data_IF_285079177935
#
_entry.id   IF_285079177935
#
_cell.length_a   1.000
_cell.length_b   1.000
_cell.length_c   1.000
_cell.angle_alpha   90.00
_cell.angle_beta   90.00
_cell.angle_gamma   90.00
#
_symmetry.space_group_name_H-M   'P 1'
#
loop_
_entity.id
_entity.type
_entity.pdbx_description
1 polymer ?
#
# COMPACT_ATOMS: atom_id res chain seq x y z
N UNK A 1 8.65 -23.69 -33.73
CA UNK A 1 8.61 -22.40 -33.50
C UNK A 1 7.66 -22.21 -32.67
N UNK A 2 6.54 -22.28 -32.99
CA UNK A 2 5.74 -21.99 -32.23
C UNK A 2 5.35 -21.98 -30.97
N UNK A 3 6.60 -23.36 -30.95
CA UNK A 3 6.02 -23.78 -29.71
C UNK A 3 6.38 -23.01 -28.28
N UNK A 4 7.00 -22.20 -28.35
CA UNK A 4 7.83 -20.89 -27.69
C UNK A 4 6.20 -19.99 -27.49
N UNK A 5 5.48 -19.53 -28.38
CA UNK A 5 4.44 -18.98 -28.62
C UNK A 5 3.82 -18.79 -27.14
N UNK A 6 3.33 -20.06 -26.47
CA UNK A 6 2.32 -20.08 -25.69
C UNK A 6 3.04 -19.95 -24.32
N UNK A 7 4.46 -19.76 -24.12
CA UNK A 7 4.87 -19.54 -23.13
C UNK A 7 5.61 -18.00 -23.40
N UNK A 8 6.09 -17.69 -23.96
CA UNK A 8 6.05 -16.08 -24.39
C UNK A 8 4.62 -15.27 -23.83
N UNK A 9 3.53 -16.26 -24.14
CA UNK A 9 2.48 -15.20 -23.92
C UNK A 9 2.07 -15.01 -22.34
N UNK A 10 2.65 -16.48 -21.91
CA UNK A 10 2.43 -16.34 -20.66
C UNK A 10 3.21 -15.29 -19.93
N UNK A 11 4.31 -15.76 -20.52
CA UNK A 11 5.81 -14.93 -19.43
C UNK A 11 5.86 -13.57 -19.86
N UNK A 12 4.82 -12.87 -20.82
CA UNK A 12 4.85 -11.77 -21.56
C UNK A 12 3.58 -11.23 -21.03
N UNK A 13 4.33 -10.14 -20.55
CA UNK A 13 3.13 -9.28 -19.58
C UNK A 13 3.06 -7.97 -20.49
N UNK A 14 1.64 -7.05 -20.58
CA UNK A 14 1.78 -5.94 -21.03
C UNK A 14 2.81 -5.43 -21.38
N UNK A 15 3.86 -4.19 -21.48
CA UNK A 15 4.70 -2.89 -21.36
C UNK A 15 4.38 -2.61 -19.90
N UNK A 16 2.50 -1.95 -20.38
CA UNK A 16 2.34 -1.12 -19.00
C UNK A 16 2.74 -1.59 -17.99
N UNK A 17 1.75 -2.99 -17.62
CA UNK A 17 1.99 -3.55 -16.65
C UNK A 17 3.03 -3.66 -15.89
N UNK A 18 3.96 -3.81 -16.85
CA UNK A 18 5.60 -3.86 -16.20
C UNK A 18 6.01 -2.73 -15.59
N UNK A 19 5.38 -1.94 -16.34
CA UNK A 19 6.04 -0.28 -16.29
C UNK A 19 5.36 0.17 -14.85
N UNK A 20 3.79 -0.54 -15.07
CA UNK A 20 3.08 -0.34 -13.26
C UNK A 20 3.62 -0.69 -12.12
N UNK A 21 4.27 -1.48 -12.11
CA UNK A 21 4.97 -2.86 -11.36
C UNK A 21 6.43 -2.02 -10.62
N UNK A 22 6.96 -1.55 -11.56
CA UNK A 22 8.52 -0.93 -11.45
C UNK A 22 7.86 0.56 -10.86
N UNK A 23 7.29 1.60 -11.49
CA UNK A 23 6.77 2.44 -10.70
C UNK A 23 6.78 2.20 -9.23
N UNK A 24 5.57 0.91 -9.06
CA UNK A 24 5.13 1.06 -7.73
C UNK A 24 6.40 0.37 -6.79
N UNK A 25 7.13 -0.47 -6.46
CA UNK A 25 8.44 -0.61 -6.07
C UNK A 25 9.30 0.65 -6.22
N UNK A 26 9.32 1.25 -7.22
CA UNK A 26 10.12 2.26 -6.79
C UNK A 26 9.64 3.42 -5.88
N UNK A 27 8.36 3.67 -5.84
CA UNK A 27 7.34 4.27 -4.76
C UNK A 27 7.70 4.15 -3.55
N UNK A 28 7.44 2.43 -3.29
CA UNK A 28 7.46 1.94 -2.03
C UNK A 28 9.12 1.73 -1.37
N UNK A 29 9.93 1.51 -1.90
CA UNK A 29 11.10 2.24 -1.70
C UNK A 29 11.75 3.52 -1.58
N UNK A 30 10.61 4.68 -2.19
CA UNK A 30 11.29 5.88 -1.54
C UNK A 30 10.49 5.90 -0.32
N UNK A 31 9.66 5.46 0.49
CA UNK A 31 8.46 5.49 1.30
C UNK A 31 7.18 4.48 1.74
N UNK A 32 6.79 4.42 2.89
CA UNK A 32 6.27 3.51 3.13
C UNK A 32 4.58 4.47 2.61
N UNK A 33 3.74 3.77 1.97
CA UNK A 33 2.63 3.97 1.35
C UNK A 33 1.36 2.69 1.85
N UNK A 34 0.26 3.49 1.87
CA UNK A 34 -0.90 3.06 2.16
C UNK A 34 -1.24 2.51 0.61
N UNK A 35 -2.15 1.69 0.87
CA UNK A 35 -3.34 0.73 -0.13
C UNK A 35 -3.44 2.29 -1.77
N UNK A 36 -4.14 2.67 -0.68
CA UNK A 36 -4.73 3.93 -1.31
C UNK A 36 -3.98 4.79 -1.66
N UNK A 37 -2.81 5.35 -1.46
CA UNK A 37 -1.74 6.24 -1.97
C UNK A 37 -1.10 5.32 -2.40
N UNK A 38 -1.12 4.61 -2.10
CA UNK A 38 -0.11 3.52 -3.97
C UNK A 38 -1.25 3.81 -5.43
N UNK A 39 -2.19 3.60 -4.73
CA UNK A 39 -3.43 3.40 -6.61
C UNK A 39 -3.27 4.45 -6.76
N UNK A 40 -3.45 6.17 -5.82
CA UNK A 40 -3.54 6.93 -6.48
C UNK A 40 -2.52 7.42 -7.31
N UNK A 41 -1.25 7.19 -6.81
CA UNK A 41 0.38 7.75 -7.47
C UNK A 41 -0.03 7.08 -8.71
N UNK A 42 -0.20 5.92 -8.97
CA UNK A 42 -0.27 5.09 -9.97
C UNK A 42 -1.10 5.34 -11.04
N UNK A 43 -2.28 5.75 -10.33
CA UNK A 43 -3.29 6.50 -11.54
C UNK A 43 -2.74 8.18 -12.20
N UNK A 44 -2.51 8.74 -11.11
CA UNK A 44 -1.71 10.00 -11.64
C UNK A 44 -0.72 9.80 -12.22
N UNK A 45 0.05 8.73 -12.30
CA UNK A 45 0.90 8.51 -13.24
C UNK A 45 0.40 8.15 -14.90
N UNK A 46 -0.73 7.84 -14.95
CA UNK A 46 -1.39 8.02 -16.44
C UNK A 46 -1.81 6.09 -16.43
N UNK A 47 -1.38 5.14 -15.49
CA UNK A 47 -1.58 4.01 -15.89
C UNK A 47 -3.31 3.58 -15.64
N UNK A 48 -3.74 2.81 -16.47
CA UNK A 48 -4.54 2.46 -16.66
C UNK A 48 -4.67 2.14 -15.17
N UNK A 49 -6.51 1.35 -15.21
CA UNK A 49 -7.01 0.55 -14.36
C UNK A 49 -6.45 -0.75 -13.70
N UNK A 50 -6.38 -0.92 -15.06
CA UNK A 50 -6.12 -3.15 -15.07
C UNK A 50 -4.33 -2.98 -14.50
N UNK A 51 -3.56 -2.23 -15.20
CA UNK A 51 -1.95 -2.15 -14.93
C UNK A 51 -2.06 -1.94 -13.56
N UNK A 52 -2.78 -0.41 -12.90
CA UNK A 52 -2.31 -0.47 -11.71
C UNK A 52 -3.23 -1.63 -10.62
N UNK A 53 -3.38 -1.84 -11.05
CA UNK A 53 -3.95 -3.25 -10.36
C UNK A 53 -3.59 -4.44 -10.05
N UNK A 54 -2.57 -4.50 -11.32
CA UNK A 54 -1.66 -5.64 -11.70
C UNK A 54 -0.56 -5.33 -10.57
N UNK A 55 -0.44 -3.95 -10.71
CA UNK A 55 0.98 -3.79 -9.89
C UNK A 55 0.60 -3.55 -8.11
N UNK A 56 -0.75 -3.47 -8.02
CA UNK A 56 -0.84 -3.44 -6.48
C UNK A 56 -0.75 -4.86 -5.87
N UNK A 57 -1.37 -5.69 -6.87
CA UNK A 57 -1.51 -6.81 -6.31
C UNK A 57 0.41 -7.67 -6.33
N UNK A 58 1.20 -7.21 -6.97
CA UNK A 58 2.64 -7.88 -7.21
C UNK A 58 3.21 -7.28 -6.19
N UNK A 59 3.50 -6.37 -5.61
CA UNK A 59 4.04 -5.75 -4.61
C UNK A 59 3.16 -6.13 -3.15
N UNK A 60 1.59 -6.05 -3.08
CA UNK A 60 0.51 -6.97 -1.85
C UNK A 60 1.45 -8.55 -2.13
N UNK A 61 1.87 -9.29 -2.96
CA UNK A 61 2.36 -10.39 -2.67
C UNK A 61 3.61 -10.46 -2.67
N UNK A 62 4.23 -9.84 -2.51
CA UNK A 62 5.20 -9.79 -1.89
C UNK A 62 5.66 -9.19 -0.04
N UNK A 63 4.72 -8.89 0.11
CA UNK A 63 4.44 -8.58 1.58
C UNK A 63 5.04 -6.88 1.60
N UNK A 64 5.10 -6.10 0.50
CA UNK A 64 5.81 -5.00 0.38
C UNK A 64 4.59 -3.73 0.84
N UNK A 65 3.52 -3.89 0.63
CA UNK A 65 2.21 -2.97 0.76
C UNK A 65 0.91 -3.56 1.56
N UNK A 66 1.18 -2.98 3.22
CA UNK A 66 0.29 -3.91 4.21
C UNK A 66 -0.26 -2.23 4.90
N UNK A 67 -1.48 -2.64 4.98
CA UNK A 67 -1.93 -1.06 5.48
C UNK A 67 -2.13 -1.24 7.07
N UNK A 68 -2.03 -2.82 7.54
CA UNK A 68 -2.04 -2.71 9.19
C UNK A 68 -0.72 -2.12 9.71
N UNK A 69 0.45 -2.60 9.05
CA UNK A 69 1.99 -2.47 8.92
C UNK A 69 1.94 -0.73 9.19
N UNK A 70 1.38 -0.24 8.28
CA UNK A 70 1.74 1.36 7.96
C UNK A 70 1.07 2.08 9.22
N UNK A 71 -0.18 1.51 9.57
CA UNK A 71 -1.08 2.47 10.63
C UNK A 71 -0.33 2.49 12.00
N UNK A 72 0.05 0.95 12.31
CA UNK A 72 1.16 0.45 13.45
C UNK A 72 2.32 1.55 13.79
N UNK A 73 3.35 1.44 12.33
CA UNK A 73 4.55 2.25 12.62
C UNK A 73 4.20 3.77 12.70
N UNK A 74 2.95 4.10 11.88
CA UNK A 74 2.51 5.84 11.73
C UNK A 74 2.28 5.68 13.28
N UNK A 75 1.24 5.49 13.99
CA UNK A 75 1.13 5.04 15.30
C UNK A 75 2.37 5.57 16.24
N UNK A 76 3.16 4.53 15.90
CA UNK A 76 4.08 4.00 16.97
C UNK A 76 4.92 5.42 17.10
N UNK A 77 5.75 6.20 15.72
CA UNK A 77 5.96 6.93 15.61
C UNK A 77 5.62 8.20 16.05
N UNK A 78 3.92 8.89 16.03
CA UNK A 78 3.63 9.93 16.23
C UNK A 78 2.84 9.71 17.55
N UNK A 79 2.87 8.67 17.82
CA UNK A 79 2.46 8.43 19.54
C UNK A 79 3.38 9.66 20.50
N UNK A 80 2.87 10.62 21.18
CA UNK A 80 2.95 11.52 22.08
C UNK A 80 3.51 12.08 21.49
N UNK A 81 3.05 12.54 20.34
CA UNK A 81 3.52 14.03 19.66
C UNK A 81 2.18 14.38 19.53
N UNK A 82 1.34 13.76 18.66
CA UNK A 82 0.12 14.44 18.38
C UNK A 82 -0.58 13.18 18.95
N UNK A 83 -2.20 13.97 19.03
CA UNK A 83 -3.18 13.26 20.07
C UNK A 83 -3.90 12.03 19.23
N UNK A 84 -4.23 11.21 19.69
CA UNK A 84 -5.09 9.76 19.36
C UNK A 84 -5.97 10.26 18.26
N UNK A 85 -7.08 11.12 18.25
CA UNK A 85 -7.91 11.43 17.37
C UNK A 85 -7.33 12.31 16.20
N UNK A 86 -5.87 12.87 16.01
CA UNK A 86 -5.40 13.47 14.92
C UNK A 86 -4.75 12.29 14.26
N UNK A 87 -3.93 11.23 14.66
CA UNK A 87 -3.33 9.90 14.11
C UNK A 87 -4.41 9.33 13.67
N UNK A 88 -5.91 9.12 14.54
CA UNK A 88 -6.69 8.12 13.86
C UNK A 88 -7.58 9.28 12.62
N UNK A 89 -7.35 10.69 12.33
CA UNK A 89 -7.96 11.57 11.15
C UNK A 89 -7.02 11.32 10.26
N UNK A 90 -5.57 11.54 10.57
CA UNK A 90 -4.71 11.50 9.17
C UNK A 90 -5.06 9.79 8.74
N UNK A 91 -5.06 9.07 9.56
CA UNK A 91 -4.50 7.52 8.95
C UNK A 91 -6.10 7.21 8.14
N UNK A 92 -7.29 7.85 8.50
CA UNK A 92 -8.29 8.09 7.63
C UNK A 92 -8.17 8.37 6.58
N UNK A 93 -7.73 9.46 6.32
CA UNK A 93 -7.33 10.28 5.08
C UNK A 93 -6.35 9.60 4.62
N UNK A 94 -5.30 9.14 5.04
CA UNK A 94 -4.03 8.32 4.53
C UNK A 94 -4.81 7.04 3.66
N UNK A 95 -6.61 6.50 3.80
CA UNK A 95 -6.55 5.63 3.38
C UNK A 95 -6.79 4.35 3.80
N UNK A 96 -6.36 3.98 5.29
CA UNK A 96 -6.61 2.83 6.38
C UNK A 96 -7.99 2.61 6.32
N UNK A 97 -8.26 1.14 5.84
CA UNK A 97 -9.82 0.81 6.07
C UNK A 97 -10.03 1.36 7.30
N UNK A 98 -11.35 1.32 7.71
CA UNK A 98 -11.65 1.39 8.80
C UNK A 98 -11.47 0.22 9.97
N UNK A 99 -11.94 -1.08 9.48
CA UNK A 99 -11.31 -2.40 10.14
C UNK A 99 -9.85 -2.48 10.65
N UNK A 100 -9.18 -1.67 9.82
CA UNK A 100 -7.45 -2.11 10.28
C UNK A 100 -7.10 -0.90 11.23
N UNK A 101 -7.89 0.38 10.78
CA UNK A 101 -7.78 1.32 11.62
C UNK A 101 -8.55 1.02 13.16
N UNK A 102 -9.50 0.31 13.56
CA UNK A 102 -9.84 0.42 14.66
C UNK A 102 -9.00 -0.72 15.07
N UNK A 103 -8.16 -1.57 14.69
CA UNK A 103 -7.93 -2.66 14.70
C UNK A 103 -6.63 -2.13 15.91
N UNK A 104 -5.54 -1.01 15.03
CA UNK A 104 -3.99 -0.85 15.26
C UNK A 104 -4.86 0.47 15.82
N UNK A 105 -5.89 1.42 16.36
CA UNK A 105 -6.07 2.23 17.35
C UNK A 105 -6.36 1.47 18.84
N UNK A 106 -6.76 0.57 18.35
CA UNK A 106 -7.18 -0.94 19.82
C UNK A 106 -5.94 -0.33 20.51
N UNK A 107 -4.94 -1.01 19.98
CA UNK A 107 -3.65 -1.57 20.67
C UNK A 107 -2.29 0.03 21.13
N UNK A 108 -2.92 1.00 20.36
CA UNK A 108 -2.53 2.21 21.00
C UNK A 108 -3.43 2.62 22.51
N UNK A 109 -4.48 2.35 22.34
CA UNK A 109 -5.74 3.13 23.39
C UNK A 109 -5.24 1.77 24.62
N UNK A 110 -4.83 0.60 24.43
CA UNK A 110 -4.51 -0.23 25.34
C UNK A 110 -3.17 0.47 26.17
N UNK A 111 -2.17 0.67 25.19
CA UNK A 111 -1.10 1.27 25.54
C UNK A 111 -0.78 2.45 26.40
N UNK A 112 -2.23 3.53 25.92
CA UNK A 112 -2.08 4.85 26.70
C UNK A 112 -2.94 4.54 27.98
N UNK A 113 -3.63 3.62 27.90
CA UNK A 113 -4.40 3.37 29.64
C UNK A 113 -3.15 3.02 30.40
N UNK A 114 -2.83 1.82 29.78
CA UNK A 114 -1.39 1.63 30.93
C UNK A 114 -0.32 2.50 31.47
N UNK A 115 -0.16 3.56 30.57
CA UNK A 115 0.53 4.36 30.94
C UNK A 115 0.16 5.62 31.70
#
# INVERSE_FOLDING_TARGET
MNQNEPMDKAAKEPEEVRKAKEKAMRLLLQQDRTEKELRDRLYRAGFSETASEAAMQYVSGFGYLDDRRYAENYISFHKGRRSRKEISFKLKNKGVPPEILSMAMEGYETEDESA
#
